data_IF_331718843141
#
_entry.id   IF_331718843141
#
_cell.length_a   1.000
_cell.length_b   1.000
_cell.length_c   1.000
_cell.angle_alpha   90.00
_cell.angle_beta   90.00
_cell.angle_gamma   90.00
#
_symmetry.space_group_name_H-M   'P 1'
#
loop_
_entity.id
_entity.type
_entity.pdbx_description
1 polymer ?
#
# COMPACT_ATOMS: atom_id res chain seq x y z
N UNK A 1 10.01 -2.98 5.56
CA UNK A 1 9.88 -2.28 4.44
C UNK A 1 9.68 -2.30 3.10
N UNK A 2 8.71 -1.20 2.65
CA UNK A 2 8.27 -1.47 1.64
C UNK A 2 9.07 -1.79 0.59
N UNK A 3 8.10 -2.68 -0.28
CA UNK A 3 9.42 -3.84 -1.46
C UNK A 3 9.31 -2.52 -3.00
N UNK A 4 8.12 -0.99 -2.93
CA UNK A 4 8.08 -0.67 -3.92
C UNK A 4 7.55 -1.57 -5.27
N UNK A 5 7.80 -2.83 -5.33
CA UNK A 5 7.54 -3.64 -6.10
C UNK A 5 6.21 -3.29 -7.17
N UNK A 6 5.06 -2.79 -6.84
CA UNK A 6 4.02 -1.81 -7.44
C UNK A 6 4.88 -1.03 -8.85
N UNK A 7 5.95 -0.53 -8.19
CA UNK A 7 6.56 0.45 -8.86
C UNK A 7 7.67 -0.08 -10.52
N UNK A 8 7.01 -1.59 -10.97
CA UNK A 8 8.21 -2.44 -11.81
C UNK A 8 7.68 -1.72 -13.01
N UNK A 9 6.94 -1.12 -13.42
CA UNK A 9 6.05 -0.81 -14.82
C UNK A 9 7.20 0.29 -15.30
N UNK A 10 7.63 1.43 -14.34
CA UNK A 10 8.39 2.37 -14.75
C UNK A 10 9.86 2.20 -15.61
N UNK A 11 9.94 0.40 -15.73
CA UNK A 11 10.59 -0.30 -16.88
C UNK A 11 11.05 0.62 -17.97
N UNK A 12 9.74 0.92 -18.53
CA UNK A 12 9.34 1.25 -19.90
C UNK A 12 9.89 2.94 -20.11
N UNK A 13 10.17 3.44 -19.37
CA UNK A 13 10.85 5.07 -18.97
C UNK A 13 9.80 5.84 -19.27
N UNK A 14 8.43 5.34 -19.99
CA UNK A 14 7.63 6.66 -20.30
C UNK A 14 7.58 7.93 -18.98
N UNK A 15 7.83 9.39 -19.63
CA UNK A 15 8.21 10.59 -18.83
C UNK A 15 6.87 10.33 -17.61
N UNK A 16 7.59 10.13 -16.57
CA UNK A 16 6.64 9.97 -15.57
C UNK A 16 7.17 10.85 -13.88
N UNK A 17 6.07 11.08 -13.14
CA UNK A 17 6.35 11.85 -12.42
C UNK A 17 5.35 11.20 -10.92
N UNK A 18 5.79 10.41 -10.01
CA UNK A 18 5.86 9.73 -8.94
C UNK A 18 5.44 10.15 -7.75
N UNK A 19 4.32 10.96 -6.94
CA UNK A 19 4.19 11.51 -5.76
C UNK A 19 4.60 10.48 -5.01
N UNK A 20 4.92 11.07 -3.53
CA UNK A 20 5.08 10.18 -2.32
C UNK A 20 4.73 10.97 -1.32
N UNK A 21 4.17 10.21 -0.40
CA UNK A 21 3.75 11.13 1.03
C UNK A 21 4.74 11.75 1.97
N UNK A 22 5.95 10.77 1.73
CA UNK A 22 7.37 11.40 2.61
C UNK A 22 8.11 10.95 1.50
N UNK A 23 9.45 12.12 2.08
CA UNK A 23 10.54 12.15 1.39
C UNK A 23 11.31 10.74 1.54
N UNK A 24 11.29 9.91 2.75
CA UNK A 24 11.82 8.47 2.76
C UNK A 24 11.09 7.70 1.80
N UNK A 25 10.46 7.84 1.82
CA UNK A 25 9.43 6.38 0.81
C UNK A 25 10.06 6.77 -0.62
N UNK A 26 9.97 8.06 -0.87
CA UNK A 26 10.13 8.51 -2.47
C UNK A 26 12.23 8.39 -2.56
N UNK A 27 13.02 8.82 -1.44
CA UNK A 27 14.50 8.32 -1.26
C UNK A 27 14.76 6.64 -1.82
N UNK A 28 14.24 5.89 -0.91
CA UNK A 28 13.80 4.70 -0.83
C UNK A 28 13.20 3.77 -2.06
N UNK A 29 12.48 4.69 -2.83
CA UNK A 29 11.80 3.64 -4.03
C UNK A 29 12.93 4.22 -5.57
N UNK A 30 13.80 5.51 -5.33
CA UNK A 30 14.67 5.03 -5.67
C UNK A 30 15.94 4.33 -5.92
N UNK A 31 16.31 3.87 -4.73
CA UNK A 31 17.10 3.25 -4.88
C UNK A 31 16.71 1.85 -4.88
N UNK A 32 15.55 0.83 -4.54
CA UNK A 32 14.92 0.16 -5.12
C UNK A 32 15.03 0.41 -6.58
N UNK A 33 14.68 1.09 -7.50
CA UNK A 33 14.68 1.52 -8.94
C UNK A 33 15.67 0.99 -9.39
N UNK A 34 16.74 1.66 -8.88
CA UNK A 34 18.23 1.85 -9.05
C UNK A 34 18.91 0.07 -8.91
N UNK A 35 18.91 -0.19 -7.71
CA UNK A 35 19.59 -1.25 -7.09
C UNK A 35 18.83 -2.90 -7.63
N UNK A 36 17.70 -2.60 -7.25
CA UNK A 36 16.76 -4.06 -7.46
C UNK A 36 16.21 -4.33 -9.04
N UNK A 37 15.64 -3.35 -9.59
CA UNK A 37 15.35 -3.07 -11.01
C UNK A 37 16.53 -2.95 -11.69
N UNK A 38 17.85 -1.96 -11.59
CA UNK A 38 18.78 -1.84 -12.30
C UNK A 38 18.63 -0.73 -13.47
N UNK A 39 17.45 -0.08 -13.32
CA UNK A 39 17.53 0.80 -13.59
C UNK A 39 18.76 1.84 -13.91
N UNK A 40 18.90 2.71 -15.33
CA UNK A 40 19.58 3.80 -15.15
C UNK A 40 19.57 4.86 -14.02
N UNK A 41 19.91 5.22 -13.39
CA UNK A 41 20.00 6.06 -12.51
C UNK A 41 20.53 7.47 -12.75
N UNK A 42 20.87 7.77 -14.30
CA UNK A 42 20.96 8.68 -15.01
C UNK A 42 19.58 9.46 -15.49
N UNK A 43 18.79 9.00 -15.36
CA UNK A 43 17.35 8.77 -15.67
C UNK A 43 15.96 8.96 -15.03
N UNK A 44 16.42 8.71 -13.59
CA UNK A 44 15.86 9.00 -11.90
C UNK A 44 16.04 10.13 -11.47
N UNK A 45 15.45 10.95 -10.69
CA UNK A 45 15.40 11.98 -9.97
C UNK A 45 14.55 12.03 -8.58
N UNK A 46 14.88 12.41 -7.24
CA UNK A 46 14.15 12.31 -6.56
C UNK A 46 14.13 14.22 -6.27
N UNK A 47 12.54 14.59 -6.31
CA UNK A 47 12.53 16.09 -5.82
C UNK A 47 11.30 16.82 -4.95
N UNK A 48 12.09 16.96 -3.41
CA UNK A 48 11.61 17.22 -2.75
C UNK A 48 11.84 18.25 -1.55
N UNK A 49 11.29 19.21 -0.83
CA UNK A 49 11.22 20.46 -0.32
C UNK A 49 12.92 20.56 0.26
N UNK A 50 13.29 19.31 0.89
CA UNK A 50 14.74 19.54 1.54
C UNK A 50 16.16 19.80 0.40
N UNK A 51 15.85 19.63 -1.01
CA UNK A 51 17.00 19.91 -1.86
C UNK A 51 16.80 21.19 -1.85
N UNK A 52 18.05 21.60 -2.23
CA UNK A 52 18.60 22.76 -2.18
C UNK A 52 17.99 23.65 -3.75
N UNK A 53 17.68 24.89 -4.20
CA UNK A 53 16.89 25.50 -5.50
C UNK A 53 17.70 25.31 -6.42
N UNK A 54 18.96 25.26 -6.31
CA UNK A 54 19.77 25.11 -7.20
C UNK A 54 19.75 23.86 -7.96
N UNK A 55 19.32 22.83 -6.95
CA UNK A 55 19.83 21.11 -7.25
C UNK A 55 18.22 21.17 -8.27
N UNK A 56 17.04 21.48 -6.89
CA UNK A 56 15.46 21.28 -7.62
C UNK A 56 15.50 21.98 -9.51
N UNK A 57 16.07 23.07 -9.41
CA UNK A 57 16.28 24.20 -10.61
C UNK A 57 16.38 23.05 -12.26
N UNK A 58 18.37 22.33 -11.95
CA UNK A 58 18.61 21.57 -13.05
C UNK A 58 17.70 20.27 -12.62
N UNK A 59 17.31 19.60 -11.82
CA UNK A 59 16.25 18.57 -12.11
C UNK A 59 15.29 18.87 -12.76
N UNK A 60 14.45 20.34 -12.41
CA UNK A 60 13.23 20.41 -13.33
C UNK A 60 13.59 20.65 -14.84
N UNK A 61 14.84 21.08 -14.99
CA UNK A 61 15.67 21.53 -16.27
C UNK A 61 15.52 20.28 -17.20
N UNK A 62 16.56 19.20 -16.76
CA UNK A 62 17.07 17.78 -17.10
C UNK A 62 15.43 16.98 -17.55
N UNK A 63 14.53 17.60 -16.71
CA UNK A 63 12.89 16.62 -16.63
C UNK A 63 12.44 17.21 -17.25
N UNK A 64 12.24 18.33 -18.18
CA UNK A 64 11.96 19.25 -19.33
C UNK A 64 12.68 18.62 -20.31
N UNK A 65 14.20 18.36 -20.36
CA UNK A 65 14.84 18.48 -21.64
C UNK A 65 14.64 16.49 -22.01
N UNK A 66 13.54 15.79 -21.49
CA UNK A 66 14.23 14.65 -21.38
C UNK A 66 15.22 13.56 -21.00
N UNK A 67 16.00 14.19 -20.10
CA UNK A 67 17.50 13.66 -19.72
C UNK A 67 16.96 12.85 -18.17
N UNK A 68 15.89 13.30 -17.44
CA UNK A 68 15.16 12.38 -16.62
C UNK A 68 13.66 12.25 -17.05
N UNK A 69 13.69 10.88 -17.06
CA UNK A 69 12.42 10.49 -17.22
C UNK A 69 11.59 9.71 -16.14
N UNK A 70 12.01 10.13 -15.16
CA UNK A 70 10.99 9.24 -13.90
C UNK A 70 11.74 10.22 -12.64
N UNK A 71 10.48 11.01 -12.19
CA UNK A 71 10.78 12.57 -11.10
C UNK A 71 9.85 11.81 -10.06
N UNK A 72 10.60 11.32 -9.01
CA UNK A 72 9.91 11.18 -8.02
C UNK A 72 10.03 12.13 -6.87
N UNK A 73 9.04 12.11 -6.53
CA UNK A 73 8.37 13.41 -5.92
C UNK A 73 7.31 13.96 -4.58
N UNK A 74 7.05 14.52 -3.61
CA UNK A 74 6.96 14.32 -2.35
C UNK A 74 5.88 16.03 -2.43
N UNK A 75 6.16 17.01 -3.28
CA UNK A 75 5.68 18.09 -3.39
C UNK A 75 5.25 18.49 -4.55
N UNK A 76 4.44 19.03 -4.83
CA UNK A 76 3.81 19.81 -6.31
C UNK A 76 4.67 20.31 -7.02
N UNK A 77 5.13 18.91 -8.08
CA UNK A 77 6.11 19.77 -9.65
C UNK A 77 5.26 20.84 -10.41
N UNK A 78 5.95 21.92 -10.53
CA UNK A 78 5.08 22.67 -11.30
C UNK A 78 4.66 24.26 -10.61
N UNK A 79 4.74 24.35 -9.81
CA UNK A 79 4.70 26.24 -9.18
C UNK A 79 6.21 26.65 -9.64
N UNK A 80 5.91 26.79 -11.17
CA UNK A 80 6.74 27.83 -11.86
C UNK A 80 7.58 27.48 -13.19
N UNK A 81 7.60 25.90 -13.52
CA UNK A 81 8.15 25.45 -14.56
C UNK A 81 7.16 24.33 -15.19
N UNK A 82 6.24 25.12 -16.43
CA UNK A 82 4.96 24.48 -17.81
C UNK A 82 5.77 23.62 -18.33
N UNK A 83 5.70 21.74 -17.98
CA UNK A 83 6.31 20.86 -18.81
C UNK A 83 4.75 20.03 -18.71
N UNK A 84 4.69 20.19 -20.47
CA UNK A 84 3.04 19.96 -21.03
C UNK A 84 3.25 18.33 -21.39
N UNK A 85 4.61 17.65 -21.29
CA UNK A 85 4.46 16.61 -22.29
C UNK A 85 4.49 15.36 -21.24
N UNK A 86 4.12 15.68 -19.87
CA UNK A 86 4.16 14.16 -18.98
C UNK A 86 3.35 13.33 -18.77
N UNK A 87 3.46 12.14 -19.86
CA UNK A 87 2.67 10.57 -19.73
C UNK A 87 2.22 10.04 -18.88
N UNK A 88 2.59 10.39 -18.06
CA UNK A 88 2.27 9.36 -16.52
C UNK A 88 2.32 10.08 -15.15
N UNK A 89 1.41 10.69 -14.18
CA UNK A 89 1.28 10.69 -12.75
C UNK A 89 1.13 9.64 -12.19
N UNK A 90 1.33 9.33 -11.19
CA UNK A 90 1.62 8.32 -10.17
C UNK A 90 1.33 8.26 -8.70
N UNK A 91 0.20 8.54 -8.32
CA UNK A 91 0.60 8.65 -6.51
C UNK A 91 0.18 7.71 -6.00
N UNK A 92 1.27 7.43 -5.47
CA UNK A 92 1.83 6.03 -4.53
C UNK A 92 1.15 6.62 -3.26
N UNK A 93 1.05 5.11 -2.68
CA UNK A 93 -0.49 5.10 -1.46
C UNK A 93 -1.31 6.69 -1.38
N UNK A 94 -2.01 6.02 -0.23
CA UNK A 94 -3.55 7.44 -0.21
C UNK A 94 -2.98 8.75 -0.15
N UNK A 95 -3.17 9.59 -1.39
CA UNK A 95 -2.50 11.21 -0.30
C UNK A 95 -3.59 11.88 0.59
N UNK A 96 -3.01 12.94 0.74
CA UNK A 96 -3.95 13.99 2.06
C UNK A 96 -5.47 13.96 1.84
N UNK A 97 -5.69 14.37 0.76
CA UNK A 97 -6.87 14.80 -0.22
C UNK A 97 -7.29 14.33 -1.30
N UNK A 98 -8.24 14.57 -1.59
CA UNK A 98 -8.99 14.32 -2.89
C UNK A 98 -8.45 15.48 -3.78
N UNK A 99 -8.58 16.85 -3.29
CA UNK A 99 -8.33 18.10 -4.19
C UNK A 99 -6.66 17.89 -4.39
N UNK A 100 -5.71 17.33 -3.60
CA UNK A 100 -4.33 16.97 -3.36
C UNK A 100 -4.06 15.82 -4.83
N UNK A 101 -4.56 15.02 -4.81
CA UNK A 101 -4.97 13.97 -5.79
C UNK A 101 -4.93 14.49 -6.85
N UNK A 102 -6.31 15.14 -7.22
CA UNK A 102 -6.84 16.16 -8.56
C UNK A 102 -5.50 16.62 -9.04
N UNK A 103 -5.24 17.74 -8.24
CA UNK A 103 -4.31 18.74 -8.49
C UNK A 103 -3.17 18.06 -9.24
N UNK A 104 -2.78 17.05 -8.60
CA UNK A 104 -1.29 15.91 -9.10
C UNK A 104 -1.79 15.44 -10.36
N UNK A 105 -2.61 14.81 -10.62
CA UNK A 105 -2.98 13.85 -11.65
C UNK A 105 -3.13 14.98 -12.46
N UNK A 106 -3.95 16.13 -12.80
CA UNK A 106 -3.99 17.08 -13.48
C UNK A 106 -2.27 17.91 -14.24
N UNK A 107 -1.32 17.62 -13.74
CA UNK A 107 -0.23 17.25 -14.21
C UNK A 107 -0.01 16.57 -15.59
N UNK A 108 -0.63 15.43 -15.53
CA UNK A 108 -0.17 14.85 -17.19
C UNK A 108 -1.21 15.35 -18.23
N UNK A 109 -0.23 15.30 -19.30
CA UNK A 109 -0.69 15.57 -20.98
C UNK A 109 -1.33 17.00 -20.53
N UNK A 110 -0.85 18.24 -20.70
CA UNK A 110 -1.38 19.29 -20.57
C UNK A 110 -1.00 19.66 -22.03
N UNK A 111 -0.47 18.95 -23.05
CA UNK A 111 -0.29 18.83 -24.69
C UNK A 111 -1.66 18.37 -24.63
N UNK A 112 -2.44 19.04 -25.96
CA UNK A 112 -3.91 18.44 -26.42
C UNK A 112 -3.72 17.47 -27.31
N UNK A 113 -2.41 17.39 -27.78
CA UNK A 113 -2.32 16.00 -28.68
C UNK A 113 -1.33 15.07 -27.99
N UNK A 114 -1.62 14.92 -26.91
CA UNK A 114 -0.87 13.71 -25.66
C UNK A 114 -2.11 13.40 -25.07
N UNK A 115 -1.95 12.19 -25.07
CA UNK A 115 -3.06 11.05 -23.96
C UNK A 115 -2.04 10.95 -22.78
N UNK A 116 -2.89 11.36 -21.33
CA UNK A 116 -1.91 11.44 -20.14
C UNK A 116 -2.89 10.06 -19.18
N UNK A 117 -1.70 8.93 -18.77
CA UNK A 117 -2.29 8.19 -17.80
C UNK A 117 -2.24 8.73 -15.88
N UNK A 118 -3.48 8.95 -15.52
CA UNK A 118 -3.45 9.11 -14.12
C UNK A 118 -3.02 7.78 -13.07
N UNK A 119 -2.28 7.66 -12.31
CA UNK A 119 -2.51 6.29 -11.48
C UNK A 119 -2.72 6.51 -9.85
N UNK A 120 -3.45 5.85 -9.29
CA UNK A 120 -2.94 5.91 -8.12
C UNK A 120 -3.11 4.62 -7.34
N UNK A 121 -1.82 4.33 -6.78
CA UNK A 121 -1.70 2.90 -5.76
C UNK A 121 -1.96 2.84 -4.41
N UNK A 122 -3.36 2.40 -4.19
CA UNK A 122 -3.36 2.02 -2.56
C UNK A 122 -3.44 0.52 -2.40
N UNK A 123 -3.73 0.26 -1.05
CA UNK A 123 -3.99 -1.06 -1.06
C UNK A 123 -5.45 -1.43 -1.01
N UNK A 124 -5.88 -2.67 -1.43
CA UNK A 124 -7.51 -2.79 -1.76
C UNK A 124 -8.31 -2.26 -0.77
N UNK A 125 -7.83 -2.20 0.83
CA UNK A 125 -8.95 -1.83 1.68
C UNK A 125 -8.37 -0.60 2.27
N UNK A 126 -8.79 0.24 2.59
CA UNK A 126 -8.49 1.87 3.06
C UNK A 126 -7.81 1.47 4.55
N UNK A 127 -6.26 1.15 4.71
CA UNK A 127 -5.63 1.79 6.00
C UNK A 127 -5.67 2.68 6.64
N UNK A 128 -5.95 2.42 7.91
CA UNK A 128 -6.00 3.44 8.90
C UNK A 128 -4.78 4.24 9.21
N UNK A 129 -3.84 4.04 8.34
CA UNK A 129 -2.55 4.68 9.09
C UNK A 129 -2.57 6.39 8.58
N UNK A 130 -1.58 6.77 9.41
CA UNK A 130 -1.86 8.30 9.41
C UNK A 130 -0.33 8.47 8.30
N UNK A 131 -1.04 9.83 7.40
CA UNK A 131 -0.12 9.95 6.36
C UNK A 131 1.12 10.69 7.21
N UNK A 132 2.51 10.55 7.27
CA UNK A 132 4.12 10.60 8.07
C UNK A 132 3.98 12.25 6.47
N UNK A 133 4.17 12.93 7.30
CA UNK A 133 4.61 14.09 6.58
C UNK A 133 3.66 15.34 5.50
N UNK A 134 2.22 14.96 6.06
CA UNK A 134 1.27 16.40 5.49
C UNK A 134 1.71 17.89 5.81
N UNK A 135 2.05 18.23 4.67
CA UNK A 135 2.72 19.89 4.79
C UNK A 135 2.11 20.61 5.06
N UNK A 136 0.73 21.01 5.51
CA UNK A 136 0.04 21.90 6.55
C UNK A 136 -0.27 21.60 7.46
N UNK A 137 0.44 22.90 9.00
CA UNK A 137 0.18 22.40 10.19
C UNK A 137 -0.57 22.99 10.86
N UNK A 138 -2.10 23.54 10.54
CA UNK A 138 -2.74 24.06 10.75
C UNK A 138 -4.43 23.33 10.43
N UNK A 139 -4.61 23.00 11.59
CA UNK A 139 -6.29 22.99 12.03
C UNK A 139 -6.88 21.93 10.94
N UNK A 140 -6.66 20.95 10.86
CA UNK A 140 -7.32 19.48 10.31
C UNK A 140 -7.29 18.73 11.36
N UNK A 141 -7.92 17.54 11.71
CA UNK A 141 -8.43 16.42 12.83
C UNK A 141 -7.00 15.29 11.93
N UNK A 142 -6.44 14.93 12.12
CA UNK A 142 -5.21 14.45 11.50
C UNK A 142 -6.08 13.09 10.87
N UNK A 143 -6.98 12.65 11.92
CA UNK A 143 -7.49 11.50 11.80
C UNK A 143 -9.19 11.32 11.29
N UNK A 144 -9.58 12.46 10.67
CA UNK A 144 -10.58 12.82 9.73
C UNK A 144 -10.18 12.22 8.24
N UNK A 145 -10.30 11.38 7.88
CA UNK A 145 -10.24 10.83 6.64
C UNK A 145 -10.82 11.46 5.87
N UNK A 146 -10.14 12.38 4.76
CA UNK A 146 -11.50 12.71 3.82
C UNK A 146 -12.42 11.50 3.39
N UNK A 147 -13.55 11.67 3.37
CA UNK A 147 -14.69 11.28 2.61
C UNK A 147 -14.75 11.02 1.18
N UNK A 148 -14.29 12.51 0.90
CA UNK A 148 -14.26 12.27 -0.70
C UNK A 148 -13.29 11.42 -1.45
N UNK A 149 -12.15 11.35 -1.12
CA UNK A 149 -10.79 10.71 -1.24
C UNK A 149 -11.45 8.98 -1.29
N UNK A 150 -12.14 9.07 0.14
CA UNK A 150 -12.38 7.54 -0.19
C UNK A 150 -13.31 7.02 -0.72
N UNK A 151 -14.49 7.96 -1.46
CA UNK A 151 -15.56 7.70 -2.14
C UNK A 151 -14.79 7.52 -3.55
N UNK A 152 -13.58 8.69 -4.04
CA UNK A 152 -13.14 8.43 -5.11
C UNK A 152 -12.55 7.03 -5.44
N UNK A 153 -11.43 6.70 -4.77
CA UNK A 153 -10.51 5.75 -4.42
C UNK A 153 -11.17 4.47 -4.79
N UNK A 154 -12.13 4.14 -3.58
CA UNK A 154 -13.24 2.99 -3.90
C UNK A 154 -14.26 2.78 -4.20
N UNK A 155 -14.68 3.63 -5.04
CA UNK A 155 -15.96 3.49 -6.03
C UNK A 155 -16.19 2.76 -7.11
N UNK A 156 -17.24 1.80 -7.03
CA UNK A 156 -17.52 0.86 -7.86
C UNK A 156 -18.45 2.16 -8.74
N UNK A 157 -18.67 3.55 -9.37
CA UNK A 157 -18.74 3.79 -10.06
C UNK A 157 -17.52 4.86 -11.12
N UNK A 158 -17.71 4.97 -12.20
CA UNK A 158 -16.77 5.69 -12.81
C UNK A 158 -16.19 7.31 -12.23
N UNK A 159 -15.21 6.80 -11.98
CA UNK A 159 -13.98 8.01 -11.33
C UNK A 159 -14.69 9.05 -12.06
N UNK A 160 -15.30 9.79 -12.76
CA UNK A 160 -15.60 11.29 -13.28
C UNK A 160 -16.65 11.64 -12.82
N UNK A 161 -17.59 10.53 -13.01
CA UNK A 161 -19.09 10.90 -12.13
C UNK A 161 -18.50 11.17 -10.73
N UNK A 162 -17.72 10.48 -9.91
CA UNK A 162 -17.55 10.94 -8.54
C UNK A 162 -16.92 12.17 -8.14
N UNK A 163 -15.77 12.62 -9.12
CA UNK A 163 -15.05 13.91 -9.40
C UNK A 163 -16.60 14.95 -9.14
N UNK A 164 -17.00 15.09 -10.70
CA UNK A 164 -18.42 15.73 -10.69
C UNK A 164 -19.44 15.94 -9.64
N UNK A 165 -19.58 14.86 -9.02
CA UNK A 165 -20.07 15.07 -7.50
C UNK A 165 -19.98 15.84 -6.70
N UNK A 166 -18.49 15.31 -6.10
CA UNK A 166 -17.47 16.41 -5.28
C UNK A 166 -17.53 17.51 -5.80
N UNK A 167 -17.38 18.22 -6.91
CA UNK A 167 -16.87 19.61 -7.46
C UNK A 167 -17.73 20.23 -7.50
N UNK A 168 -18.96 19.83 -8.21
CA UNK A 168 -20.17 20.08 -8.85
C UNK A 168 -20.50 20.87 -10.16
N UNK A 169 -19.52 19.90 -10.43
CA UNK A 169 -19.35 19.91 -12.15
C UNK A 169 -20.51 19.89 -12.79
N UNK A 170 -20.53 20.20 -14.30
CA UNK A 170 -21.63 19.11 -15.30
C UNK A 170 -20.92 17.86 -15.57
N UNK A 171 -21.51 16.98 -15.77
CA UNK A 171 -21.17 15.61 -16.50
C UNK A 171 -21.01 15.91 -18.37
N UNK A 172 -19.58 15.68 -18.41
CA UNK A 172 -19.29 15.81 -20.11
C UNK A 172 -19.60 14.39 -20.65
N UNK A 173 -20.20 13.29 -21.12
CA UNK A 173 -20.47 12.46 -21.81
C UNK A 173 -19.46 12.79 -23.18
N UNK A 174 -18.27 12.21 -22.68
CA UNK A 174 -17.19 12.30 -24.28
C UNK A 174 -17.08 10.89 -24.82
N UNK A 175 -17.66 9.94 -25.93
CA UNK A 175 -17.82 9.48 -26.07
C UNK A 175 -16.70 8.79 -26.76
N UNK A 176 -15.90 9.39 -27.29
CA UNK A 176 -14.37 8.81 -27.76
C UNK A 176 -13.06 8.83 -26.82
N UNK A 177 -13.46 8.78 -25.68
CA UNK A 177 -12.26 8.76 -24.85
C UNK A 177 -12.16 7.57 -23.94
N UNK A 178 -10.83 7.16 -23.58
CA UNK A 178 -10.71 5.92 -22.45
C UNK A 178 -10.90 6.87 -21.64
N UNK A 179 -12.61 6.22 -20.23
CA UNK A 179 -12.69 7.35 -19.33
C UNK A 179 -11.58 7.51 -18.04
N UNK A 180 -11.73 5.98 -17.57
CA UNK A 180 -11.39 5.20 -16.00
C UNK A 180 -11.38 3.70 -16.22
N UNK A 181 -10.38 3.15 -15.06
CA UNK A 181 -10.37 1.69 -14.90
C UNK A 181 -11.66 1.19 -15.03
N UNK A 182 -12.88 1.75 -14.20
CA UNK A 182 -13.90 1.21 -14.06
C UNK A 182 -14.84 1.37 -15.60
N UNK A 183 -14.48 2.49 -16.33
CA UNK A 183 -15.59 2.49 -17.57
C UNK A 183 -14.63 1.67 -18.82
N UNK A 184 -13.33 1.40 -18.48
CA UNK A 184 -12.92 0.74 -19.38
C UNK A 184 -11.76 -0.26 -19.17
N UNK A 185 -11.95 -1.61 -18.21
CA UNK A 185 -11.25 -2.51 -17.02
C UNK A 185 -10.23 -2.87 -18.43
N UNK A 186 -10.14 -3.54 -19.38
CA UNK A 186 -9.94 -3.89 -20.74
C UNK A 186 -8.57 -3.22 -21.47
N UNK A 187 -8.57 -1.62 -21.04
CA UNK A 187 -7.85 -1.10 -21.55
C UNK A 187 -6.50 -0.71 -20.11
N UNK A 188 -7.40 -1.25 -18.96
CA UNK A 188 -6.38 -1.17 -17.82
C UNK A 188 -5.64 -2.57 -17.48
N UNK A 189 -4.16 -2.69 -18.10
CA UNK A 189 -3.38 -3.41 -18.30
C UNK A 189 -3.52 -5.00 -17.06
N UNK A 190 -4.08 -5.54 -17.07
CA UNK A 190 -3.95 -6.55 -16.05
C UNK A 190 -2.69 -6.91 -14.94
N UNK A 191 -1.54 -5.79 -15.24
CA UNK A 191 -0.73 -6.32 -13.99
C UNK A 191 -1.14 -4.87 -12.88
N UNK A 192 -2.00 -3.77 -13.12
CA UNK A 192 -2.54 -2.99 -12.34
C UNK A 192 -3.93 -2.86 -11.64
N UNK A 193 -4.72 -4.10 -12.30
CA UNK A 193 -6.10 -4.26 -11.64
C UNK A 193 -6.44 -5.28 -10.52
N UNK A 194 -6.73 -5.31 -9.72
CA UNK A 194 -7.50 -6.04 -8.28
C UNK A 194 -8.35 -5.27 -8.03
N UNK A 195 -9.64 -5.03 -8.19
CA UNK A 195 -10.58 -4.86 -7.18
C UNK A 195 -11.94 -5.83 -8.28
N UNK A 196 -11.37 -7.15 -7.95
CA UNK A 196 -12.23 -8.40 -8.04
C UNK A 196 -12.74 -8.17 -6.47
N UNK A 197 -14.28 -7.94 -6.75
CA UNK A 197 -15.59 -7.57 -5.42
C UNK A 197 -16.28 -9.27 -5.17
N UNK A 198 -15.80 -10.14 -5.96
CA UNK A 198 -16.54 -11.59 -5.98
C UNK A 198 -15.80 -11.93 -4.36
N UNK A 199 -16.43 -11.65 -3.49
CA UNK A 199 -16.23 -11.43 -2.00
C UNK A 199 -16.65 -10.73 -1.44
N UNK A 200 -17.39 -9.81 -1.55
CA UNK A 200 -17.59 -9.08 -0.72
C UNK A 200 -19.44 -8.37 -1.36
N UNK A 201 -20.41 -9.13 -1.06
CA UNK A 201 -21.57 -8.70 -1.09
C UNK A 201 -21.70 -7.47 -0.25
N UNK A 202 -22.76 -6.43 0.12
CA UNK A 202 -22.21 -5.47 0.81
C UNK A 202 -23.22 -5.59 2.00
N UNK A 203 -22.49 -6.18 3.07
CA UNK A 203 -22.83 -6.15 4.53
C UNK A 203 -23.20 -4.90 5.18
N UNK A 204 -24.07 -3.94 4.49
CA UNK A 204 -24.90 -3.13 4.53
C UNK A 204 -26.60 -4.00 4.88
N UNK A 205 -26.52 -5.23 4.37
CA UNK A 205 -27.62 -5.84 4.47
C UNK A 205 -27.27 -6.74 5.61
N UNK A 206 -28.37 -6.65 7.12
CA UNK A 206 -28.37 -6.90 7.86
C UNK A 206 -28.42 -8.12 7.93
N UNK A 207 -26.86 -9.61 8.42
CA UNK A 207 -27.33 -10.46 8.74
C UNK A 207 -25.84 -10.74 10.04
N UNK A 208 -26.32 -11.07 10.62
CA UNK A 208 -25.81 -11.59 11.98
C UNK A 208 -24.52 -12.11 11.89
N UNK A 209 -23.43 -11.31 12.39
CA UNK A 209 -21.98 -12.04 12.24
C UNK A 209 -22.58 -12.30 13.88
N UNK A 210 -21.97 -13.75 13.19
CA UNK A 210 -21.31 -14.92 14.38
C UNK A 210 -20.13 -14.08 15.12
N UNK A 211 -20.10 -13.33 16.62
CA UNK A 211 -19.18 -12.34 16.97
C UNK A 211 -18.15 -13.99 17.44
N UNK A 212 -17.01 -13.57 16.74
CA UNK A 212 -15.68 -14.18 17.07
C UNK A 212 -15.62 -14.23 18.92
N UNK A 213 -15.73 -15.56 19.58
CA UNK A 213 -15.47 -15.21 21.25
C UNK A 213 -14.77 -14.78 21.16
N UNK A 214 -14.61 -13.82 22.10
CA UNK A 214 -13.63 -13.21 23.12
C UNK A 214 -12.78 -14.62 23.91
N UNK A 215 -12.14 -14.51 23.61
CA UNK A 215 -11.02 -15.75 24.07
C UNK A 215 -10.42 -15.32 25.69
N UNK A 216 -10.60 -16.24 26.51
CA UNK A 216 -9.85 -16.15 28.00
C UNK A 216 -8.04 -15.69 28.22
N UNK A 217 -7.71 -15.54 29.49
CA UNK A 217 -6.58 -14.68 29.57
C UNK A 217 -5.87 -16.48 29.23
N UNK A 218 -6.52 -17.28 29.88
CA UNK A 218 -6.05 -19.11 29.87
C UNK A 218 -5.86 -19.53 28.44
N UNK A 219 -7.04 -19.07 27.99
CA UNK A 219 -7.05 -19.54 26.47
C UNK A 219 -5.94 -18.88 25.62
N UNK A 220 -5.21 -17.56 25.62
CA UNK A 220 -4.68 -16.84 25.63
C UNK A 220 -3.24 -17.64 25.74
N UNK A 221 -3.26 -17.94 26.97
CA UNK A 221 -1.82 -18.38 27.58
C UNK A 221 -1.45 -19.27 27.06
N UNK A 222 -2.32 -20.94 26.53
CA UNK A 222 -2.03 -22.05 25.83
C UNK A 222 -1.60 -21.77 23.84
N UNK A 223 -2.32 -20.66 24.02
CA UNK A 223 -1.69 -20.36 22.70
C UNK A 223 0.03 -19.54 22.50
N UNK A 224 0.09 -18.67 23.59
CA UNK A 224 1.23 -17.95 23.58
C UNK A 224 2.47 -19.19 24.17
N UNK A 225 2.38 -20.09 24.82
CA UNK A 225 2.55 -21.22 25.11
C UNK A 225 2.99 -21.97 23.60
N UNK A 226 1.80 -22.35 23.07
CA UNK A 226 2.67 -23.08 21.54
C UNK A 226 3.35 -22.40 20.78
N UNK A 227 3.00 -21.37 20.89
CA UNK A 227 4.02 -20.39 19.70
C UNK A 227 5.56 -20.76 20.21
N UNK A 228 5.38 -19.98 21.64
CA UNK A 228 6.89 -20.42 22.40
C UNK A 228 7.65 -21.09 22.01
N UNK A 229 6.98 -22.61 22.53
CA UNK A 229 7.32 -23.72 22.46
C UNK A 229 7.95 -24.66 20.59
N UNK A 230 7.12 -23.71 20.09
CA UNK A 230 7.48 -23.96 18.51
C UNK A 230 8.83 -22.94 18.17
N UNK A 231 8.49 -21.54 18.24
CA UNK A 231 9.64 -20.98 18.28
C UNK A 231 10.88 -21.57 18.45
N UNK A 232 10.98 -21.67 19.46
CA UNK A 232 12.42 -22.53 20.07
C UNK A 232 12.64 -23.93 19.23
N UNK A 233 11.49 -24.57 19.08
CA UNK A 233 11.83 -25.93 17.87
C UNK A 233 12.46 -25.66 16.95
N UNK A 234 11.59 -24.52 16.11
CA UNK A 234 12.15 -23.88 14.58
C UNK A 234 13.41 -23.78 15.03
N UNK A 235 13.58 -22.80 15.79
CA UNK A 235 15.01 -22.25 16.02
C UNK A 235 16.29 -23.92 15.64
N UNK A 236 15.81 -24.24 16.96
CA UNK A 236 16.65 -25.41 16.89
C UNK A 236 17.08 -26.01 15.55
N UNK A 237 16.18 -26.58 15.14
CA UNK A 237 15.87 -27.24 13.59
C UNK A 237 16.42 -26.32 12.60
N UNK A 238 16.16 -25.43 12.11
CA UNK A 238 16.65 -24.00 10.98
C UNK A 238 17.79 -23.77 11.65
N UNK A 239 18.37 -22.95 12.31
CA UNK A 239 19.07 -22.22 12.59
C UNK A 239 20.48 -22.87 14.16
N UNK A 240 20.50 -23.98 14.28
CA UNK A 240 21.22 -24.85 14.95
C UNK A 240 23.03 -25.11 14.79
N UNK A 241 22.97 -25.15 13.54
CA UNK A 241 24.14 -24.77 12.87
C UNK A 241 25.16 -23.22 12.25
N UNK A 242 23.93 -22.53 13.29
CA UNK A 242 24.04 -20.75 12.74
C UNK A 242 24.11 -19.96 13.72
N UNK A 243 24.36 -20.43 15.43
CA UNK A 243 24.12 -19.89 16.31
C UNK A 243 24.94 -18.65 16.59
N UNK A 244 25.81 -18.61 16.12
CA UNK A 244 26.75 -17.39 15.76
C UNK A 244 25.89 -16.19 15.48
N UNK A 245 25.19 -16.53 14.16
CA UNK A 245 24.46 -15.46 13.53
C UNK A 245 22.88 -15.13 13.91
N UNK A 246 22.91 -16.37 14.72
CA UNK A 246 21.09 -16.11 15.06
C UNK A 246 21.21 -16.73 16.58
N UNK A 247 21.71 -15.95 17.33
CA UNK A 247 22.11 -16.44 18.69
C UNK A 247 20.75 -16.66 19.82
N UNK A 248 19.70 -16.36 19.36
CA UNK A 248 18.22 -16.51 20.00
C UNK A 248 17.10 -16.65 18.94
N UNK A 249 15.99 -17.59 19.60
CA UNK A 249 14.74 -17.69 19.23
C UNK A 249 13.69 -16.87 18.53
N UNK A 250 14.61 -15.12 19.03
CA UNK A 250 13.57 -14.30 18.73
C UNK A 250 13.89 -13.68 17.62
N UNK A 251 14.99 -14.09 16.60
CA UNK A 251 15.20 -13.96 15.24
C UNK A 251 13.99 -14.41 14.36
N UNK A 252 13.55 -15.17 14.84
CA UNK A 252 12.64 -16.17 14.04
C UNK A 252 10.99 -14.81 14.00
N UNK A 253 10.82 -14.40 15.28
CA UNK A 253 9.92 -13.69 15.64
C UNK A 253 10.21 -12.80 17.11
N UNK A 254 10.10 -11.99 17.33
CA UNK A 254 9.60 -11.04 18.28
C UNK A 254 8.54 -11.37 19.50
N UNK A 255 8.84 -10.77 20.66
CA UNK A 255 7.70 -11.78 21.63
C UNK A 255 6.54 -10.93 21.82
N UNK A 256 7.09 -9.35 21.03
CA UNK A 256 5.71 -8.69 20.73
C UNK A 256 4.51 -9.05 19.78
N UNK A 257 5.45 -9.72 18.67
CA UNK A 257 4.59 -10.57 17.66
C UNK A 257 3.83 -11.55 17.78
N UNK A 258 4.58 -12.66 18.98
CA UNK A 258 4.40 -13.61 19.50
C UNK A 258 2.98 -13.08 20.39
N UNK A 259 2.79 -12.55 21.28
CA UNK A 259 1.58 -11.91 21.84
C UNK A 259 0.63 -11.31 20.95
N UNK A 260 1.01 -10.60 20.03
CA UNK A 260 0.25 -10.37 19.51
C UNK A 260 -1.07 -11.15 18.32
N UNK A 261 -0.06 -12.72 18.17
CA UNK A 261 -0.53 -13.74 17.56
C UNK A 261 -1.47 -14.73 18.76
N UNK A 262 -1.11 -14.57 19.48
CA UNK A 262 -1.48 -15.11 20.75
C UNK A 262 -2.99 -14.55 21.58
N UNK A 263 -2.98 -13.07 21.13
CA UNK A 263 -4.38 -12.18 21.78
C UNK A 263 -5.80 -12.46 20.71
N UNK A 264 -4.70 -13.06 19.46
CA UNK A 264 -5.91 -12.59 18.36
C UNK A 264 -5.90 -13.80 17.62
N UNK A 265 -5.45 -15.15 18.29
CA UNK A 265 -5.82 -17.04 17.23
C UNK A 265 -6.78 -17.12 17.13
N UNK A 266 -7.84 -16.56 17.97
CA UNK A 266 -9.23 -17.25 18.01
C UNK A 266 -9.81 -16.46 16.49
N UNK A 267 -9.38 -15.96 15.44
CA UNK A 267 -9.17 -14.47 14.45
C UNK A 267 -8.22 -15.92 13.28
N UNK A 268 -7.60 -16.67 13.57
CA UNK A 268 -6.87 -17.25 12.61
C UNK A 268 -7.10 -18.53 12.22
N UNK A 269 -7.72 -18.69 10.73
CA UNK A 269 -8.80 -19.88 10.42
C UNK A 269 -8.28 -20.37 9.03
N UNK A 270 -6.83 -19.50 8.54
CA UNK A 270 -6.32 -19.91 7.02
C UNK A 270 -5.13 -19.22 7.40
N UNK A 271 -3.99 -19.58 6.58
CA UNK A 271 -2.53 -19.00 6.34
C UNK A 271 -2.36 -17.76 6.33
N UNK A 272 -3.61 -17.24 5.29
CA UNK A 272 -3.86 -15.48 4.85
C UNK A 272 -4.28 -15.15 6.20
N UNK A 273 -4.82 -15.44 7.36
CA UNK A 273 -5.40 -14.78 8.14
C UNK A 273 -4.16 -14.36 9.43
N UNK A 274 -3.02 -15.23 9.12
CA UNK A 274 -1.45 -14.75 9.64
C UNK A 274 -1.17 -13.20 9.36
N UNK A 275 -0.71 -13.49 7.69
CA UNK A 275 -0.53 -12.33 6.98
C UNK A 275 -0.73 -11.24 7.63
N UNK A 276 -2.19 -10.43 7.68
CA UNK A 276 -2.84 -9.68 8.06
C UNK A 276 -2.17 -9.36 9.69
N UNK A 277 -1.22 -9.98 10.67
CA UNK A 277 -1.00 -9.83 11.43
C UNK A 277 0.56 -9.78 11.59
N UNK A 278 1.36 -10.06 10.80
CA UNK A 278 2.67 -10.17 10.44
C UNK A 278 2.72 -8.92 9.71
N UNK A 279 2.89 -8.00 10.36
CA UNK A 279 3.21 -6.50 9.78
C UNK A 279 5.23 -6.02 9.64
N UNK A 280 5.38 -7.59 9.56
CA UNK A 280 7.05 -7.67 9.10
C UNK A 280 7.20 -9.03 8.27
N UNK A 281 8.03 -8.64 7.25
CA UNK A 281 8.04 -9.83 6.11
C UNK A 281 8.22 -11.16 6.48
N UNK A 282 8.13 -12.29 6.10
CA UNK A 282 7.74 -13.14 7.13
C UNK A 282 9.29 -14.06 6.91
N UNK A 283 9.76 -14.82 8.28
CA UNK A 283 10.48 -15.85 8.26
C UNK A 283 10.01 -16.61 7.07
N UNK A 284 10.64 -17.26 6.37
CA UNK A 284 9.89 -18.23 5.09
C UNK A 284 9.14 -19.00 5.15
N UNK A 285 8.45 -19.08 3.63
CA UNK A 285 6.59 -19.05 3.90
C UNK A 285 6.24 -20.53 4.72
N UNK A 286 7.14 -21.27 4.86
CA UNK A 286 6.92 -22.72 5.70
C UNK A 286 6.52 -22.15 7.24
N UNK A 287 7.27 -21.13 7.80
CA UNK A 287 7.13 -21.21 9.02
C UNK A 287 5.40 -20.85 9.44
N UNK A 288 5.01 -19.82 8.41
CA UNK A 288 3.59 -19.86 9.12
C UNK A 288 2.64 -20.57 8.57
N UNK A 289 2.34 -21.28 7.17
CA UNK A 289 1.92 -22.44 7.22
C UNK A 289 1.88 -23.22 8.67
N UNK A 290 3.04 -23.35 9.46
CA UNK A 290 2.95 -24.42 10.79
C UNK A 290 2.68 -23.96 11.78
N UNK A 291 2.57 -22.25 11.71
CA UNK A 291 2.12 -21.42 12.83
C UNK A 291 0.38 -22.07 12.87
N UNK A 292 -0.24 -21.55 11.24
CA UNK A 292 -1.46 -21.55 11.31
C UNK A 292 -2.37 -22.76 11.99
N UNK A 293 -1.16 -24.01 11.28
CA UNK A 293 -1.86 -25.68 11.86
C UNK A 293 -2.15 -25.37 13.45
N UNK A 294 -1.12 -25.18 13.97
CA UNK A 294 -0.77 -25.25 15.58
C UNK A 294 -2.31 -24.42 16.25
N UNK A 295 -2.40 -23.04 15.57
CA UNK A 295 -3.27 -21.84 15.94
C UNK A 295 -4.63 -22.60 15.94
N UNK A 296 -5.32 -23.41 14.39
CA UNK A 296 -6.35 -23.71 14.40
C UNK A 296 -6.41 -24.77 15.15
N UNK A 297 -5.50 -25.91 15.24
CA UNK A 297 -5.77 -27.07 16.55
C UNK A 297 -6.13 -26.18 17.73
N UNK A 298 -5.41 -25.35 18.49
CA UNK A 298 -5.45 -24.98 19.37
C UNK A 298 -7.13 -24.50 19.65
N UNK A 299 -7.60 -23.62 18.45
CA UNK A 299 -9.20 -23.18 18.26
C UNK A 299 -10.18 -24.14 18.37
N UNK A 300 -9.78 -25.66 17.27
CA UNK A 300 -10.82 -26.67 17.54
C UNK A 300 -11.33 -27.66 19.16
N UNK A 301 -9.84 -27.47 19.36
CA UNK A 301 -9.18 -27.73 20.62
C UNK A 301 -10.13 -27.19 21.79
N UNK A 302 -10.17 -25.95 21.79
CA UNK A 302 -10.79 -24.97 22.99
C UNK A 302 -12.89 -24.81 22.53
N UNK A 303 -12.99 -24.89 21.39
CA UNK A 303 -13.94 -25.15 21.11
C UNK A 303 -15.01 -26.73 21.20
N UNK A 304 -13.94 -27.75 20.76
CA UNK A 304 -14.26 -28.71 21.52
C UNK A 304 -14.14 -29.44 22.96
N UNK A 305 -13.70 -28.69 23.51
CA UNK A 305 -13.51 -28.45 24.69
C UNK A 305 -14.62 -27.20 25.53
N UNK A 306 -15.82 -26.43 25.03
CA UNK A 306 -16.18 -25.52 25.78
C UNK A 306 -17.79 -26.69 24.94
N UNK A 307 -17.74 -27.43 24.37
CA UNK A 307 -19.14 -28.26 24.28
C UNK A 307 -19.27 -29.79 24.96
N UNK A 308 -18.52 -29.89 25.92
CA UNK A 308 -18.49 -31.23 26.60
C UNK A 308 -18.69 -30.77 28.59
N UNK A 309 -18.54 -29.32 28.32
CA UNK A 309 -18.93 -28.43 29.58
C UNK A 309 -20.28 -28.32 29.68
#
# INVERSE_FOLDING_TARGET
MNSFRDLKFLKDFRKTIVYFNSRVDAEEARKYLVRELGLDSSRIAVYHAIKSDSFKSEILERFRIDKVLILLATEAVGMGCDINNILRVVQYRRPPSLASLIQRLGRAARDMTLQGTGLTIVPQFPSREPIKDAVDKDAVDKDAVDKDLLAFLYSKTCRRKVLDGVFGNKHREDDNASCCDICHPEETSAEFVYIDTDGHEDTEAKAAKKRVPRRTEEEKAIARRAIEDWRTSAWERDFSSRLFFFPTPQFIMSDQVLKTLADKHAKVVAADSIDSFLNWGPPDRKYIQELTDILMKINENITTGQREK
#
